data_IF_052429697311
#
_entry.id   IF_052429697311
#
_cell.length_a   1.000
_cell.length_b   1.000
_cell.length_c   1.000
_cell.angle_alpha   90.00
_cell.angle_beta   90.00
_cell.angle_gamma   90.00
#
_symmetry.space_group_name_H-M   'P 1'
#
loop_
_entity.id
_entity.type
_entity.pdbx_description
1 polymer ?
#
# COMPACT_ATOMS: atom_id res chain seq x y z
N UNK A 1 2.57 20.15 28.71
CA UNK A 1 3.41 19.36 28.13
C UNK A 1 2.99 19.32 26.64
N UNK A 2 3.23 20.10 25.89
CA UNK A 2 2.96 20.15 24.44
C UNK A 2 2.45 19.16 23.91
N UNK A 3 0.97 18.81 23.50
CA UNK A 3 0.51 17.54 22.83
C UNK A 3 0.77 18.22 20.97
N UNK A 4 2.04 17.27 20.90
CA UNK A 4 2.48 17.18 19.41
C UNK A 4 1.61 16.01 19.51
N UNK A 5 0.44 16.35 19.00
CA UNK A 5 -0.66 16.01 17.65
C UNK A 5 0.24 14.81 16.36
N UNK A 6 0.24 13.92 16.55
CA UNK A 6 1.17 13.73 15.32
C UNK A 6 0.16 13.56 14.10
N UNK A 7 -0.49 14.85 13.33
CA UNK A 7 -0.95 14.79 12.33
C UNK A 7 -0.23 14.19 11.55
N UNK A 8 -0.11 12.63 11.22
CA UNK A 8 0.71 12.05 10.48
C UNK A 8 -0.21 11.65 9.19
N UNK A 9 -1.66 11.63 9.19
CA UNK A 9 -2.70 10.91 8.63
C UNK A 9 -2.46 11.12 6.59
N UNK A 10 -2.14 12.22 6.35
CA UNK A 10 -1.94 12.09 4.53
C UNK A 10 -0.15 11.74 4.04
N UNK A 11 0.79 12.97 5.59
CA UNK A 11 2.46 12.57 5.34
C UNK A 11 2.72 10.83 5.14
N UNK A 12 2.07 10.50 6.41
CA UNK A 12 2.16 8.69 6.53
C UNK A 12 2.96 8.24 5.71
N UNK A 13 2.24 7.78 4.69
CA UNK A 13 2.77 7.11 3.73
C UNK A 13 4.01 7.04 2.72
N UNK A 14 3.96 8.84 2.69
CA UNK A 14 5.90 9.31 2.16
C UNK A 14 6.45 9.33 3.58
N UNK A 15 6.26 9.15 4.63
CA UNK A 15 7.07 9.92 5.85
C UNK A 15 7.49 8.17 6.59
N UNK A 16 6.97 6.95 6.40
CA UNK A 16 6.85 5.63 7.46
C UNK A 16 8.24 5.08 7.08
N UNK A 17 8.74 5.76 5.80
CA UNK A 17 10.21 5.37 5.36
C UNK A 17 11.43 6.67 5.92
N UNK A 18 11.18 7.96 6.45
CA UNK A 18 11.63 8.87 6.43
C UNK A 18 11.86 9.05 8.11
N UNK A 19 11.17 8.38 9.15
CA UNK A 19 11.89 9.05 10.55
C UNK A 19 12.86 8.44 10.54
N UNK A 20 13.85 7.83 9.87
CA UNK A 20 15.19 6.94 10.08
C UNK A 20 16.37 7.64 8.89
N UNK A 21 15.79 8.71 7.80
CA UNK A 21 16.72 8.60 6.99
C UNK A 21 17.90 9.56 7.13
N UNK A 22 18.73 9.52 6.77
CA UNK A 22 20.30 9.88 6.76
C UNK A 22 20.57 11.58 6.32
N UNK A 23 20.47 12.46 6.68
CA UNK A 23 20.88 13.83 5.89
C UNK A 23 21.88 13.71 5.67
N UNK A 24 22.20 13.43 4.51
CA UNK A 24 23.44 13.09 4.10
C UNK A 24 24.17 14.87 3.02
N UNK A 25 23.62 15.96 2.68
CA UNK A 25 23.70 17.21 2.12
C UNK A 25 22.50 18.29 2.87
N UNK A 26 23.05 18.93 2.96
CA UNK A 26 21.93 20.11 3.61
C UNK A 26 22.80 21.93 3.40
N UNK A 27 22.77 21.83 1.89
CA UNK A 27 23.63 23.28 2.25
C UNK A 27 22.82 24.37 1.13
N UNK A 28 23.14 25.75 1.09
CA UNK A 28 22.48 26.30 -0.16
C UNK A 28 21.20 26.18 -0.32
N UNK A 29 20.45 25.39 0.59
CA UNK A 29 18.73 25.46 0.19
C UNK A 29 18.62 24.41 -0.41
N UNK A 30 19.13 23.31 -0.52
CA UNK A 30 19.09 22.29 -0.91
C UNK A 30 19.35 20.99 0.32
N UNK A 31 18.44 19.92 0.29
CA UNK A 31 18.80 18.98 1.11
C UNK A 31 18.76 17.74 0.57
N UNK A 32 19.13 16.31 0.95
CA UNK A 32 18.89 15.32 0.43
C UNK A 32 18.96 14.23 1.60
N UNK A 33 18.36 13.45 1.97
CA UNK A 33 18.29 12.66 2.37
C UNK A 33 18.21 11.18 1.97
N UNK A 34 19.31 10.25 2.38
CA UNK A 34 19.45 8.88 2.14
C UNK A 34 18.25 8.13 2.85
N UNK A 35 17.96 7.42 2.61
CA UNK A 35 17.55 5.90 3.34
C UNK A 35 17.69 4.68 2.96
N UNK A 36 17.45 3.46 4.01
CA UNK A 36 17.47 2.63 3.09
C UNK A 36 17.09 1.47 4.06
N UNK A 37 17.16 -0.03 4.06
CA UNK A 37 16.88 -0.82 4.94
C UNK A 37 17.40 -1.82 4.04
N UNK A 38 18.11 -3.59 5.10
CA UNK A 38 18.33 -4.86 5.45
C UNK A 38 17.30 -5.65 5.76
N UNK A 39 16.14 -5.89 5.02
CA UNK A 39 15.47 -6.81 5.91
C UNK A 39 15.72 -8.38 5.22
N UNK A 40 16.39 -9.39 7.08
CA UNK A 40 16.68 -10.46 6.39
C UNK A 40 15.33 -11.04 7.03
N UNK A 41 14.67 -12.02 6.29
CA UNK A 41 13.59 -12.53 6.50
C UNK A 41 13.60 -14.14 6.17
N UNK A 42 12.47 -14.97 6.83
CA UNK A 42 12.24 -16.27 6.27
C UNK A 42 10.98 -15.98 6.40
N UNK A 43 10.19 -17.56 5.03
CA UNK A 43 8.98 -17.42 5.57
C UNK A 43 8.91 -19.26 5.31
N UNK A 44 8.13 -19.53 6.66
CA UNK A 44 8.34 -20.76 6.84
C UNK A 44 6.32 -21.05 6.33
N UNK A 45 5.85 -22.68 5.52
CA UNK A 45 4.46 -22.00 4.82
C UNK A 45 4.42 -23.92 4.42
N UNK A 46 3.67 -24.44 4.45
CA UNK A 46 3.60 -25.41 4.10
C UNK A 46 3.51 -25.54 1.97
N UNK A 47 3.18 -24.22 1.73
CA UNK A 47 2.81 -23.96 0.21
C UNK A 47 4.72 -23.52 0.14
N UNK A 48 4.66 -24.38 -0.61
CA UNK A 48 6.59 -24.21 -1.33
C UNK A 48 6.40 -22.86 -1.97
N UNK A 49 5.16 -22.35 -2.73
CA UNK A 49 5.81 -21.29 -3.57
C UNK A 49 6.24 -19.95 -2.27
N UNK A 50 5.46 -20.19 -0.95
CA UNK A 50 5.66 -19.00 -0.10
C UNK A 50 6.85 -19.51 0.71
N UNK A 51 7.05 -20.24 1.32
CA UNK A 51 8.25 -21.15 2.06
C UNK A 51 9.82 -20.38 1.56
N UNK A 52 10.77 -20.50 2.50
CA UNK A 52 11.88 -20.04 2.14
C UNK A 52 12.25 -18.80 2.41
N UNK A 53 13.49 -18.19 2.08
CA UNK A 53 14.21 -17.07 2.32
C UNK A 53 13.76 -15.65 1.52
N UNK A 54 13.39 -14.76 1.82
CA UNK A 54 12.86 -13.58 1.54
C UNK A 54 13.70 -12.40 2.07
N UNK A 55 14.92 -12.64 2.30
CA UNK A 55 15.31 -11.41 2.67
C UNK A 55 15.86 -10.18 1.17
N UNK A 56 15.88 -8.59 1.41
CA UNK A 56 15.83 -8.36 0.21
C UNK A 56 16.25 -6.76 1.37
N UNK A 57 16.67 -5.90 0.50
CA UNK A 57 17.34 -4.65 0.50
C UNK A 57 16.27 -3.78 -0.23
N UNK A 58 16.38 -2.46 0.80
CA UNK A 58 16.03 -1.00 -0.31
C UNK A 58 16.41 -0.09 0.13
N UNK A 59 16.77 0.84 -1.17
CA UNK A 59 17.94 1.60 -0.81
C UNK A 59 17.09 3.37 -1.39
N UNK A 60 16.98 4.35 -1.07
CA UNK A 60 16.45 5.40 -1.96
C UNK A 60 16.89 6.92 -1.34
N UNK A 61 16.79 7.85 -1.98
CA UNK A 61 16.63 9.76 -1.40
C UNK A 61 15.23 10.00 -1.40
N UNK A 62 15.37 11.44 -1.00
CA UNK A 62 14.63 12.11 -1.25
C UNK A 62 15.12 12.95 -0.95
N UNK A 63 15.25 14.06 -1.97
CA UNK A 63 15.77 15.77 -2.04
C UNK A 63 15.03 16.63 -2.25
N UNK A 64 14.77 17.72 -1.69
CA UNK A 64 14.40 19.14 -1.47
C UNK A 64 15.13 20.07 -1.75
N UNK A 65 14.89 21.28 -2.90
CA UNK A 65 15.10 22.33 -2.78
C UNK A 65 14.16 23.12 -2.64
N UNK A 66 15.10 24.43 -2.02
CA UNK A 66 14.38 25.83 -1.90
C UNK A 66 13.92 26.62 -3.44
N UNK A 67 13.11 27.22 -4.03
CA UNK A 67 13.28 27.65 -5.20
C UNK A 67 13.40 29.13 -4.77
N UNK A 68 12.12 29.13 -3.98
CA UNK A 68 12.33 30.71 -3.27
C UNK A 68 11.14 31.05 -1.98
N UNK A 69 10.73 31.89 -1.34
CA UNK A 69 10.00 31.78 -0.14
C UNK A 69 8.67 30.92 -0.10
N UNK A 70 8.14 30.79 -1.58
CA UNK A 70 7.16 30.00 -1.62
C UNK A 70 6.92 28.79 -2.02
N UNK A 71 8.23 28.71 -2.79
CA UNK A 71 8.06 27.18 -4.44
C UNK A 71 9.15 26.12 -3.81
N UNK A 72 9.11 25.02 -3.80
CA UNK A 72 9.75 24.38 -3.30
C UNK A 72 9.72 23.47 -3.81
N UNK A 73 10.95 22.63 -4.68
CA UNK A 73 10.60 21.31 -5.74
C UNK A 73 11.59 20.52 -4.66
N UNK A 74 10.92 19.13 -5.24
CA UNK A 74 11.26 17.79 -4.60
C UNK A 74 11.13 16.85 -5.76
N UNK A 75 12.08 15.51 -4.64
CA UNK A 75 12.16 14.33 -5.55
C UNK A 75 12.36 13.14 -4.36
N UNK A 76 11.91 11.90 -4.92
CA UNK A 76 12.15 10.97 -4.32
C UNK A 76 11.92 9.49 -5.09
N UNK A 77 13.22 8.78 -5.22
CA UNK A 77 13.62 7.19 -5.61
C UNK A 77 13.45 6.71 -4.93
N UNK A 78 12.89 4.91 -4.92
CA UNK A 78 13.05 3.77 -3.87
C UNK A 78 13.31 3.26 -4.84
N UNK A 79 14.08 2.04 -4.66
CA UNK A 79 14.58 0.67 -5.07
C UNK A 79 14.52 -0.53 -4.09
N UNK A 80 14.06 -1.40 -4.72
CA UNK A 80 14.70 -3.02 -3.54
C UNK A 80 15.34 -3.89 -4.77
N UNK A 81 16.27 -4.46 -4.20
CA UNK A 81 17.06 -5.36 -4.21
C UNK A 81 16.68 -6.77 -3.56
N UNK A 82 16.51 -7.54 -4.57
CA UNK A 82 16.24 -9.66 -4.15
C UNK A 82 17.32 -9.65 -3.46
N UNK A 83 17.52 -10.15 -2.23
CA UNK A 83 18.55 -10.80 -1.39
C UNK A 83 18.48 -12.27 -1.45
N UNK A 84 17.52 -12.91 -1.80
CA UNK A 84 17.26 -14.61 -1.94
C UNK A 84 17.23 -14.84 -3.04
N UNK A 85 18.08 -14.21 -4.08
CA UNK A 85 18.36 -15.12 -5.47
C UNK A 85 19.39 -15.33 -5.38
N UNK A 86 20.76 -16.38 -6.36
CA UNK A 86 21.27 -16.28 -6.76
C UNK A 86 21.90 -15.11 -7.62
N UNK A 87 22.74 -14.98 -7.50
CA UNK A 87 23.54 -13.55 -8.34
C UNK A 87 23.24 -13.62 -10.10
N UNK A 88 22.89 -14.77 -10.81
CA UNK A 88 22.35 -15.00 -12.02
C UNK A 88 20.90 -14.58 -12.53
N UNK A 89 20.15 -14.61 -11.04
CA UNK A 89 18.85 -14.40 -11.42
C UNK A 89 18.04 -13.55 -10.86
N UNK A 90 19.11 -12.63 -9.91
CA UNK A 90 18.41 -11.06 -8.88
C UNK A 90 18.29 -10.16 -9.55
N UNK A 91 16.69 -9.77 -8.98
CA UNK A 91 16.39 -8.53 -9.54
C UNK A 91 16.07 -7.54 -8.82
N UNK A 92 15.81 -6.39 -9.69
CA UNK A 92 15.97 -4.50 -8.89
C UNK A 92 14.32 -4.35 -8.84
N UNK A 93 13.65 -3.77 -8.32
CA UNK A 93 12.42 -3.09 -8.81
C UNK A 93 12.35 -1.59 -8.33
N UNK A 94 12.18 -0.59 -8.61
CA UNK A 94 12.10 0.57 -8.91
C UNK A 94 10.67 0.57 -8.35
N UNK A 95 10.27 1.02 -6.83
CA UNK A 95 9.08 1.19 -5.99
C UNK A 95 8.67 2.64 -6.35
N UNK A 96 9.43 3.56 -6.33
CA UNK A 96 8.72 4.97 -6.55
C UNK A 96 9.88 5.78 -7.17
N UNK A 97 9.57 6.64 -8.17
CA UNK A 97 10.22 7.39 -8.51
C UNK A 97 9.31 8.65 -9.13
N UNK A 98 9.38 9.67 -8.34
CA UNK A 98 8.93 10.84 -8.82
C UNK A 98 9.19 12.31 -8.51
N UNK A 99 9.14 13.90 -9.23
CA UNK A 99 9.32 14.83 -9.10
C UNK A 99 8.05 15.49 -8.67
N UNK A 100 8.26 16.90 -8.01
CA UNK A 100 7.35 18.03 -8.11
C UNK A 100 7.69 18.81 -7.41
N UNK A 101 6.79 19.75 -7.43
CA UNK A 101 6.68 21.34 -7.17
C UNK A 101 5.75 21.64 -5.58
N UNK A 102 6.16 22.49 -4.58
CA UNK A 102 5.23 22.55 -3.14
C UNK A 102 4.98 24.01 -3.59
N UNK A 103 4.05 25.02 -3.58
CA UNK A 103 3.63 25.94 -3.17
C UNK A 103 2.99 25.99 -1.85
N UNK A 104 3.75 26.24 -1.06
CA UNK A 104 3.15 26.54 0.51
C UNK A 104 1.99 25.63 0.82
N UNK A 105 0.45 26.74 1.06
CA UNK A 105 -0.74 26.46 1.65
C UNK A 105 -1.23 25.84 0.67
N UNK A 106 -0.62 26.36 -0.94
CA UNK A 106 -1.98 26.03 -1.90
C UNK A 106 -1.62 24.30 -2.81
N UNK A 107 -0.78 24.02 -1.84
CA UNK A 107 -0.35 22.14 -2.68
C UNK A 107 0.58 21.80 -3.13
N UNK A 108 0.46 20.52 -3.70
CA UNK A 108 1.89 20.05 -4.02
C UNK A 108 1.16 19.54 -5.47
N UNK A 109 2.39 19.33 -6.69
CA UNK A 109 1.71 18.83 -7.70
C UNK A 109 3.54 17.82 -7.70
N UNK A 110 3.15 16.51 -8.20
CA UNK A 110 3.74 15.32 -8.56
C UNK A 110 3.67 14.96 -9.68
N UNK A 111 4.60 14.40 -10.83
CA UNK A 111 4.37 13.23 -11.43
C UNK A 111 5.56 12.11 -11.63
N UNK A 112 5.10 10.65 -11.61
CA UNK A 112 6.25 9.62 -11.75
C UNK A 112 5.26 8.04 -11.55
N UNK A 113 6.21 7.72 -10.90
CA UNK A 113 5.83 5.95 -9.91
C UNK A 113 5.59 6.77 -8.65
N UNK A 114 4.36 6.51 -8.08
CA UNK A 114 4.15 6.97 -6.91
C UNK A 114 2.56 5.87 -6.41
N UNK A 115 2.54 6.17 -5.30
CA UNK A 115 1.38 5.56 -4.86
C UNK A 115 -0.20 6.16 -5.21
N UNK A 116 -1.68 5.51 -5.57
CA UNK A 116 -2.47 6.09 -6.03
C UNK A 116 -3.28 6.36 -4.96
N UNK A 117 -4.56 7.09 -5.50
CA UNK A 117 -5.22 7.59 -4.56
C UNK A 117 -5.97 6.61 -3.43
N UNK A 118 -6.10 5.52 -3.80
CA UNK A 118 -7.19 4.81 -3.27
C UNK A 118 -5.92 4.17 -1.66
N UNK A 119 -5.11 4.48 -1.85
CA UNK A 119 -4.08 3.85 -1.07
C UNK A 119 -3.74 5.25 0.25
N UNK A 120 -3.94 5.99 -0.01
CA UNK A 120 -4.50 7.36 1.11
C UNK A 120 -5.68 6.72 2.03
N UNK A 121 -6.45 5.94 2.19
CA UNK A 121 -6.91 4.75 2.83
C UNK A 121 -6.50 3.78 3.02
N UNK A 122 -6.07 3.04 2.34
CA UNK A 122 -5.80 1.34 3.01
C UNK A 122 -4.26 1.40 3.57
N UNK A 123 -3.61 2.56 3.42
CA UNK A 123 -2.39 2.88 4.06
C UNK A 123 -2.65 2.43 5.59
N UNK A 124 -3.99 2.89 6.45
CA UNK A 124 -3.88 2.59 7.67
C UNK A 124 -4.17 1.27 8.29
N UNK A 125 -4.21 0.38 7.28
CA UNK A 125 -4.52 -1.22 7.76
C UNK A 125 -3.16 -1.78 7.38
N UNK A 126 -2.65 -1.45 6.60
CA UNK A 126 -1.00 -2.08 6.13
C UNK A 126 -0.13 -1.56 7.19
N UNK A 127 -0.25 -2.09 8.27
CA UNK A 127 0.76 -1.76 9.51
C UNK A 127 1.00 -3.08 10.18
N UNK A 128 1.09 -4.63 9.76
CA UNK A 128 1.01 -5.48 10.19
C UNK A 128 2.65 -5.82 10.35
N UNK A 129 3.26 -6.73 11.02
CA UNK A 129 5.17 -6.66 11.49
C UNK A 129 5.69 -6.93 9.54
N UNK A 130 4.85 -7.74 9.03
CA UNK A 130 5.26 -8.24 7.37
C UNK A 130 3.87 -8.59 6.79
N UNK A 131 2.44 -9.02 7.03
CA UNK A 131 1.88 -9.20 6.15
C UNK A 131 0.76 -7.88 5.96
N UNK A 132 -0.60 -8.17 5.18
CA UNK A 132 -1.68 -6.70 5.53
C UNK A 132 -0.97 -5.97 3.78
N UNK A 133 -1.72 -5.04 3.75
CA UNK A 133 -2.03 -4.13 2.69
C UNK A 133 -1.86 -5.35 1.55
N UNK A 134 -2.27 -6.24 1.74
CA UNK A 134 -2.40 -7.31 0.43
C UNK A 134 -3.50 -7.14 -0.05
N UNK A 135 -4.70 -6.97 0.40
CA UNK A 135 -6.20 -7.73 -0.55
C UNK A 135 -6.65 -6.11 -1.06
N UNK A 136 -6.87 -5.57 -1.08
CA UNK A 136 -7.20 -4.34 -1.93
C UNK A 136 -5.95 -4.01 -2.90
N UNK A 137 -5.00 -3.57 -1.62
CA UNK A 137 -3.91 -2.60 -2.05
C UNK A 137 -2.77 -3.52 -2.92
N UNK A 138 -3.09 -3.18 -4.29
CA UNK A 138 -1.97 -4.32 -5.10
C UNK A 138 -1.30 -2.98 -5.81
N UNK A 139 0.38 -3.85 -5.78
CA UNK A 139 0.87 -2.96 -7.19
C UNK A 139 0.78 -3.04 -7.97
N UNK A 140 0.88 -1.74 -8.93
CA UNK A 140 0.51 -1.80 -10.71
C UNK A 140 -1.11 -2.11 -11.21
N UNK A 141 -1.40 -2.37 -9.85
CA UNK A 141 -3.19 -2.55 -10.43
C UNK A 141 -4.19 -1.29 -10.11
N UNK A 142 -4.26 -0.28 -11.29
CA UNK A 142 -4.88 0.79 -11.24
C UNK A 142 -4.59 1.73 -10.13
N UNK A 143 -4.81 2.51 -9.12
CA UNK A 143 -4.68 3.25 -8.19
C UNK A 143 -4.43 2.89 -6.90
N UNK A 144 -4.68 1.29 -6.71
CA UNK A 144 -4.73 1.09 -5.82
C UNK A 144 -3.73 0.86 -4.68
N UNK A 145 -2.39 0.57 -5.20
CA UNK A 145 -1.29 1.15 -4.38
C UNK A 145 -0.45 1.72 -5.29
N UNK A 146 0.96 1.47 -5.36
CA UNK A 146 1.73 2.11 -5.97
C UNK A 146 1.85 1.63 -7.70
N UNK A 147 1.81 2.76 -8.20
CA UNK A 147 1.74 2.27 -9.52
C UNK A 147 2.43 3.71 -10.61
N UNK A 148 2.37 3.50 -11.92
CA UNK A 148 3.46 4.44 -12.81
C UNK A 148 2.53 5.74 -14.14
N UNK A 149 3.14 6.88 -13.85
CA UNK A 149 2.48 7.50 -14.79
C UNK A 149 0.99 8.40 -13.70
N UNK A 150 1.25 8.46 -12.63
CA UNK A 150 0.61 9.36 -11.73
C UNK A 150 0.76 10.78 -11.65
N UNK A 151 -0.14 11.74 -12.06
CA UNK A 151 -0.35 13.08 -11.76
C UNK A 151 -0.91 13.39 -10.35
N UNK A 152 -0.70 13.76 -9.63
CA UNK A 152 -1.44 14.09 -8.13
C UNK A 152 -1.17 15.22 -7.72
N UNK A 153 -2.31 15.98 -7.42
CA UNK A 153 -2.13 16.81 -6.93
C UNK A 153 -2.81 16.63 -5.19
N UNK A 154 -1.80 17.11 -4.57
CA UNK A 154 -2.46 17.36 -3.11
C UNK A 154 -2.41 19.00 -2.25
N UNK A 155 -3.53 18.68 -0.84
CA UNK A 155 -3.70 19.89 -0.27
C UNK A 155 -3.85 19.55 1.23
N UNK A 156 -3.35 20.23 1.64
CA UNK A 156 -3.18 20.19 2.77
C UNK A 156 -4.14 21.50 4.22
N UNK A 157 -4.81 20.49 4.64
CA UNK A 157 -5.74 21.70 5.70
C UNK A 157 -6.33 22.59 4.45
N UNK A 158 -7.13 22.13 3.86
CA UNK A 158 -7.92 22.56 2.32
C UNK A 158 -7.53 23.87 2.14
N UNK A 159 -6.72 24.20 1.69
CA UNK A 159 -6.03 25.55 1.26
C UNK A 159 -5.54 26.30 2.46
N UNK A 160 -5.60 26.09 3.72
CA UNK A 160 -5.24 26.67 4.87
C UNK A 160 -6.66 26.61 5.82
N UNK A 161 -7.93 26.55 4.96
CA UNK A 161 -9.32 26.93 5.32
C UNK A 161 -9.99 26.21 6.40
N UNK A 162 -9.41 24.67 6.35
CA UNK A 162 -9.90 23.47 7.39
C UNK A 162 -8.56 22.70 8.41
N UNK A 163 -8.29 23.17 9.22
CA UNK A 163 -7.42 22.24 9.69
C UNK A 163 -7.42 21.12 9.98
N UNK A 164 -6.48 19.62 9.29
CA UNK A 164 -6.86 18.69 9.61
C UNK A 164 -7.73 17.92 8.52
N UNK A 165 -7.88 19.13 7.48
CA UNK A 165 -8.84 18.07 6.34
C UNK A 165 -7.68 18.34 4.96
N UNK A 166 -7.40 17.08 4.55
CA UNK A 166 -6.51 17.16 3.58
C UNK A 166 -7.15 16.41 2.32
N UNK A 167 -6.95 17.12 1.02
CA UNK A 167 -7.11 16.66 -0.27
C UNK A 167 -6.35 15.65 -1.07
N UNK A 168 -6.46 14.80 -2.14
CA UNK A 168 -6.15 14.46 -3.07
C UNK A 168 -6.90 14.61 -4.17
N UNK A 169 -6.17 14.87 -5.73
CA UNK A 169 -6.64 14.65 -6.71
C UNK A 169 -5.90 14.26 -7.60
N UNK A 170 -6.09 13.15 -8.11
CA UNK A 170 -5.13 11.89 -8.83
C UNK A 170 -5.56 11.77 -10.64
N UNK A 171 -4.76 11.91 -11.52
CA UNK A 171 -4.66 11.44 -12.97
C UNK A 171 -3.86 10.11 -13.19
N UNK A 172 -4.15 9.04 -13.64
CA UNK A 172 -3.13 7.95 -14.30
C UNK A 172 -3.76 8.04 -15.95
N UNK A 173 -2.46 7.78 -16.65
CA UNK A 173 -2.07 7.69 -17.75
C UNK A 173 -2.65 6.08 -18.04
N UNK A 174 -3.22 6.09 -19.24
CA UNK A 174 -3.09 4.36 -19.87
C UNK A 174 -1.67 4.08 -19.30
N UNK A 175 -1.27 2.60 -19.16
CA UNK A 175 -0.22 1.53 -19.45
C UNK A 175 -0.70 0.59 -20.20
N UNK A 176 -0.25 0.72 -21.28
CA UNK A 176 -0.49 -0.81 -22.48
C UNK A 176 0.38 -1.47 -22.13
N UNK A 177 0.03 -2.49 -20.98
CA UNK A 177 0.99 -3.88 -20.68
C UNK A 177 0.49 -4.85 -21.44
N UNK A 178 1.64 -5.74 -21.85
CA UNK A 178 0.51 -7.51 -22.25
C UNK A 178 -0.26 -8.36 -21.04
N UNK A 179 0.26 -7.80 -19.58
CA UNK A 179 -0.04 -8.39 -18.72
C UNK A 179 -1.22 -7.45 -18.27
N UNK A 180 -2.26 -8.38 -18.28
CA UNK A 180 -3.60 -7.41 -17.91
C UNK A 180 -3.48 -7.56 -16.20
N UNK A 181 -3.68 -8.27 -15.15
CA UNK A 181 -3.46 -7.32 -14.33
C UNK A 181 -2.58 -6.37 -13.88
N UNK A 182 -1.60 -5.79 -14.65
CA UNK A 182 -0.89 -4.47 -14.59
C UNK A 182 -1.19 -3.93 -15.85
N UNK A 183 -1.67 -3.60 -16.54
CA UNK A 183 -2.53 -2.29 -17.38
C UNK A 183 -3.35 -1.53 -16.64
N UNK A 184 -3.67 -0.57 -17.37
CA UNK A 184 -4.65 0.29 -16.92
C UNK A 184 -4.75 0.94 -17.67
N UNK A 185 -6.21 1.48 -18.48
CA UNK A 185 -6.91 2.60 -19.54
C UNK A 185 -6.21 3.87 -18.15
N UNK A 186 -7.05 5.55 -18.87
CA UNK A 186 -6.35 6.45 -18.62
C UNK A 186 -7.60 6.57 -17.42
N UNK A 187 -7.17 7.00 -15.79
CA UNK A 187 -8.08 7.32 -14.85
C UNK A 187 -7.82 8.33 -13.87
N UNK A 188 -9.03 8.69 -12.72
CA UNK A 188 -8.88 9.85 -12.24
C UNK A 188 -9.02 9.37 -10.98
N UNK A 189 -8.80 9.55 -9.74
CA UNK A 189 -9.00 9.39 -8.64
C UNK A 189 -8.60 10.42 -7.37
N UNK A 190 -9.44 10.39 -6.40
CA UNK A 190 -9.84 11.14 -5.31
C UNK A 190 -9.46 11.10 -3.98
N UNK A 191 -8.87 11.38 -3.26
CA UNK A 191 -9.24 11.44 -1.16
C UNK A 191 -9.64 12.44 -0.83
N UNK A 192 -9.97 12.11 0.02
CA UNK A 192 -10.14 13.10 1.10
C UNK A 192 -9.96 12.26 2.65
N UNK A 193 -9.11 13.29 3.43
CA UNK A 193 -9.12 12.36 5.15
C UNK A 193 -8.96 13.90 5.99
N UNK A 194 -9.59 13.62 7.04
CA UNK A 194 -10.50 14.33 7.96
C UNK A 194 -10.12 14.28 9.41
N UNK A 195 -8.51 14.62 9.68
CA UNK A 195 -7.91 14.54 11.22
C UNK A 195 -9.10 15.78 12.32
N UNK A 196 -9.61 15.42 12.81
CA UNK A 196 -10.97 16.23 13.79
C UNK A 196 -10.51 16.84 15.10
N UNK A 197 -9.15 17.38 14.81
CA UNK A 197 -8.42 18.32 15.89
C UNK A 197 -8.54 18.57 16.64
N UNK A 198 -8.30 17.66 17.76
CA UNK A 198 -8.38 17.78 19.08
C UNK A 198 -9.32 16.17 19.51
N UNK A 199 -9.37 15.53 18.90
CA UNK A 199 -9.85 14.32 18.56
C UNK A 199 -8.93 13.32 18.10
N UNK A 200 -8.60 11.91 18.71
CA UNK A 200 -7.46 10.74 18.58
C UNK A 200 -7.90 10.32 17.64
N UNK A 201 -9.17 10.32 16.72
CA UNK A 201 -9.68 9.72 15.64
C UNK A 201 -9.42 10.64 14.36
N UNK A 202 -9.01 9.64 13.53
CA UNK A 202 -9.34 10.09 12.17
C UNK A 202 -10.30 9.28 10.69
N UNK A 203 -10.82 9.89 9.68
CA UNK A 203 -11.92 9.26 8.95
C UNK A 203 -11.06 9.92 7.75
N UNK A 204 -10.70 8.61 6.87
CA UNK A 204 -10.25 8.86 5.47
C UNK A 204 -11.62 7.80 3.95
N UNK A 205 -11.29 8.61 2.90
CA UNK A 205 -12.08 7.83 1.74
C UNK A 205 -11.72 8.28 0.48
N UNK A 206 -11.73 7.65 -0.49
CA UNK A 206 -11.14 7.49 -1.98
C UNK A 206 -11.70 6.54 -2.58
N UNK A 207 -11.98 7.75 -3.90
CA UNK A 207 -12.61 6.94 -5.25
C UNK A 207 -11.42 7.05 -6.31
N UNK A 208 -12.06 6.05 -7.08
CA UNK A 208 -11.02 5.71 -8.47
C UNK A 208 -11.66 4.97 -9.51
N UNK A 209 -11.62 5.71 -10.43
CA UNK A 209 -12.75 5.01 -11.88
C UNK A 209 -11.48 5.57 -12.95
N UNK A 210 -11.17 4.17 -13.64
CA UNK A 210 -9.92 3.94 -14.57
C UNK A 210 -10.90 3.23 -16.11
N UNK A 211 -10.98 3.81 -17.16
CA UNK A 211 -10.96 2.67 -18.35
C UNK A 211 -10.10 1.38 -18.35
N UNK A 212 -10.67 0.16 -18.66
CA UNK A 212 -9.65 -0.78 -18.98
C UNK A 212 -9.24 -0.98 -20.25
N UNK A 213 -7.82 -1.58 -20.83
CA UNK A 213 -7.46 -1.91 -21.92
C UNK A 213 -8.11 -2.95 -22.18
N UNK A 214 -7.71 -3.05 -23.99
CA UNK A 214 -8.37 -4.38 -24.60
C UNK A 214 -7.68 -5.49 -24.36
N UNK A 215 -6.43 -5.84 -23.58
CA UNK A 215 -6.28 -6.88 -22.88
C UNK A 215 -7.20 -7.22 -21.64
N UNK A 216 -7.54 -6.32 -20.64
CA UNK A 216 -8.19 -6.94 -19.97
C UNK A 216 -9.57 -6.99 -19.97
N UNK A 217 -10.48 -6.54 -20.82
CA UNK A 217 -11.16 -6.63 -21.62
C UNK A 217 -11.61 -8.05 -22.38
N UNK A 218 -10.68 -8.83 -23.01
CA UNK A 218 -10.69 -9.77 -23.82
C UNK A 218 -10.33 -10.91 -22.56
N UNK A 219 -10.21 -10.85 -21.51
CA UNK A 219 -10.31 -12.11 -20.67
C UNK A 219 -11.35 -12.23 -20.22
N UNK A 220 -11.40 -14.15 -20.03
CA UNK A 220 -12.53 -15.03 -19.46
C UNK A 220 -13.55 -14.42 -18.20
N UNK A 221 -13.06 -13.69 -17.28
CA UNK A 221 -13.31 -13.11 -16.27
C UNK A 221 -13.19 -11.82 -16.44
N UNK A 222 -13.86 -10.84 -17.85
CA UNK A 222 -13.82 -9.57 -17.61
C UNK A 222 -15.28 -9.27 -17.65
N UNK A 223 -15.85 -9.97 -17.76
CA UNK A 223 -17.35 -9.55 -17.79
C UNK A 223 -17.52 -8.14 -18.50
N UNK A 224 -16.81 -7.86 -19.80
CA UNK A 224 -17.70 -6.95 -20.93
C UNK A 224 -16.93 -5.50 -20.41
N UNK A 225 -16.96 -5.23 -18.95
CA UNK A 225 -17.05 -4.16 -17.69
C UNK A 225 -15.58 -3.27 -19.04
N UNK A 226 -16.26 -1.78 -19.15
CA UNK A 226 -15.40 -0.53 -19.87
C UNK A 226 -14.53 0.06 -18.41
N UNK A 227 -14.92 -0.17 -17.57
CA UNK A 227 -14.09 0.97 -16.60
C UNK A 227 -13.99 -0.21 -15.13
N UNK A 228 -13.04 -0.02 -14.69
CA UNK A 228 -12.81 -0.55 -13.08
C UNK A 228 -12.68 1.05 -12.63
N UNK A 229 -13.82 0.52 -11.43
CA UNK A 229 -14.21 1.33 -10.23
C UNK A 229 -13.59 0.89 -8.62
N UNK A 230 -13.06 1.80 -8.19
CA UNK A 230 -13.03 1.41 -7.04
C UNK A 230 -13.55 2.59 -5.33
N UNK A 231 -13.79 2.39 -4.85
CA UNK A 231 -14.20 3.27 -3.48
C UNK A 231 -14.25 2.30 -1.83
N UNK A 232 -13.53 3.11 -0.98
CA UNK A 232 -12.66 2.96 0.12
C UNK A 232 -13.19 4.03 0.93
N UNK A 233 -13.23 3.67 2.51
CA UNK A 233 -13.56 4.28 3.69
C UNK A 233 -12.81 3.58 4.51
N UNK A 234 -12.08 4.52 5.54
CA UNK A 234 -11.11 4.14 6.50
C UNK A 234 -11.67 4.95 8.27
N UNK A 235 -11.33 3.96 8.91
CA UNK A 235 -11.00 5.11 10.63
C UNK A 235 -10.09 4.75 11.24
N UNK A 236 -9.43 5.52 11.92
CA UNK A 236 -8.08 5.15 12.51
C UNK A 236 -8.16 5.77 13.87
N UNK A 237 -7.88 5.38 15.02
CA UNK A 237 -7.46 5.77 16.13
C UNK A 237 -6.19 5.77 16.21
N UNK A 238 -5.23 6.59 16.67
CA UNK A 238 -3.59 6.50 17.27
C UNK A 238 -3.31 7.84 18.10
N UNK A 239 -3.32 7.17 19.71
CA UNK A 239 -3.18 7.53 20.46
C UNK A 239 -2.98 6.80 21.63
N UNK A 240 -2.05 7.48 22.73
CA UNK A 240 -2.02 6.71 24.21
C UNK A 240 -1.43 5.26 23.70
N UNK A 241 -0.81 5.16 22.90
CA UNK A 241 0.17 3.86 22.49
C UNK A 241 -0.85 2.86 21.86
N UNK A 242 -1.88 2.91 21.78
CA UNK A 242 -2.67 2.24 20.96
C UNK A 242 -2.75 2.71 19.40
N UNK A 243 -2.84 1.97 18.22
CA UNK A 243 -2.95 1.91 17.08
C UNK A 243 -4.17 1.31 16.68
N UNK A 244 -5.16 1.39 16.36
CA UNK A 244 -6.47 1.21 15.88
C UNK A 244 -7.02 1.14 14.38
N UNK A 245 -7.13 0.80 13.53
CA UNK A 245 -7.64 0.81 12.31
C UNK A 245 -8.43 -0.40 11.59
N UNK A 246 -9.89 0.34 10.86
CA UNK A 246 -10.34 -0.72 10.02
C UNK A 246 -10.89 0.13 8.32
N UNK A 247 -10.53 -0.65 7.78
CA UNK A 247 -11.09 -0.46 6.14
C UNK A 247 -11.98 -1.03 5.54
N UNK A 248 -12.82 -0.37 4.79
CA UNK A 248 -14.01 -1.15 4.07
C UNK A 248 -13.45 -0.40 2.73
N UNK A 249 -13.21 -1.38 1.78
CA UNK A 249 -13.38 -1.07 0.39
C UNK A 249 -14.39 -1.78 -0.95
N UNK A 250 -14.55 -1.24 -1.66
CA UNK A 250 -15.57 -1.85 -2.58
C UNK A 250 -14.74 -2.08 -4.30
N UNK A 251 -14.70 -2.69 -4.80
CA UNK A 251 -13.85 -2.33 -6.09
C UNK A 251 -15.04 -3.23 -7.48
N UNK A 252 -14.93 -2.75 -8.63
CA UNK A 252 -15.60 -3.40 -9.60
C UNK A 252 -14.84 -3.44 -10.59
N UNK A 253 -14.57 -4.90 -11.23
CA UNK A 253 -13.92 -4.72 -12.57
C UNK A 253 -12.37 -5.05 -12.20
N UNK A 254 -11.69 -4.53 -11.05
CA UNK A 254 -10.56 -4.07 -10.76
C UNK A 254 -9.61 -5.20 -9.91
N UNK A 255 -10.19 -6.05 -8.88
CA UNK A 255 -9.28 -6.92 -8.29
C UNK A 255 -8.65 -8.05 -9.18
N UNK A 256 -7.73 -8.80 -9.33
CA UNK A 256 -7.18 -9.40 -10.29
C UNK A 256 -7.50 -10.69 -10.17
N UNK A 257 -7.85 -11.71 -10.49
CA UNK A 257 -8.13 -13.14 -9.98
C UNK A 257 -6.80 -14.09 -11.37
N UNK A 258 -5.86 -14.66 -10.88
CA UNK A 258 -4.81 -15.08 -11.96
C UNK A 258 -5.62 -16.42 -12.46
N UNK A 259 -6.09 -17.38 -11.90
CA UNK A 259 -6.95 -18.86 -12.35
C UNK A 259 -5.61 -19.51 -13.02
N UNK A 260 -5.59 -20.92 -13.04
CA UNK A 260 -4.74 -22.21 -13.09
C UNK A 260 -4.98 -21.69 -14.82
N UNK A 261 -6.38 -21.54 -15.05
CA UNK A 261 -6.33 -21.88 -16.54
C UNK A 261 -6.82 -20.65 -17.40
N UNK A 262 -6.95 -20.08 -18.76
CA UNK A 262 -6.75 -19.02 -19.68
C UNK A 262 -8.72 -18.99 -19.06
N UNK A 263 -9.28 -19.62 -18.90
CA UNK A 263 -10.65 -19.45 -18.48
C UNK A 263 -11.03 -19.39 -17.11
N UNK A 264 -10.17 -18.96 -16.45
CA UNK A 264 -10.43 -18.99 -14.85
C UNK A 264 -9.58 -17.40 -14.68
N UNK A 265 -8.58 -16.86 -15.90
CA UNK A 265 -8.17 -15.32 -15.81
C UNK A 265 -9.25 -14.28 -15.85
N UNK A 266 -8.97 -13.28 -15.31
CA UNK A 266 -9.06 -11.67 -15.36
C UNK A 266 -9.54 -11.02 -13.75
N UNK A 267 -10.75 -10.64 -13.39
CA UNK A 267 -10.75 -9.78 -12.72
C UNK A 267 -12.22 -10.07 -11.99
N UNK A 268 -12.43 -10.04 -10.67
CA UNK A 268 -13.83 -10.45 -9.71
C UNK A 268 -14.63 -8.40 -10.50
N UNK A 269 -15.81 -9.07 -10.84
CA UNK A 269 -16.71 -8.32 -11.44
C UNK A 269 -16.97 -7.20 -10.21
N UNK A 270 -17.06 -7.68 -8.89
CA UNK A 270 -16.83 -7.10 -7.73
C UNK A 270 -16.53 -7.55 -6.82
N UNK A 271 -15.57 -7.11 -5.74
CA UNK A 271 -14.85 -7.51 -4.66
C UNK A 271 -15.65 -6.46 -3.65
N UNK A 272 -15.92 -7.22 -2.28
CA UNK A 272 -15.48 -6.78 -0.79
C UNK A 272 -14.85 -7.20 0.00
N UNK A 273 -13.86 -5.76 0.34
CA UNK A 273 -12.57 -5.85 1.32
C UNK A 273 -13.04 -5.04 2.61
N UNK A 274 -12.54 -6.07 3.65
CA UNK A 274 -12.73 -5.41 5.01
C UNK A 274 -11.36 -5.68 5.80
N UNK A 275 -10.66 -4.88 5.98
CA UNK A 275 -9.22 -4.97 6.74
C UNK A 275 -9.33 -4.37 8.44
N UNK A 276 -9.31 -5.02 9.49
CA UNK A 276 -8.99 -4.26 10.84
C UNK A 276 -7.74 -4.57 11.28
N UNK A 277 -7.15 -3.56 11.97
CA UNK A 277 -5.28 -3.58 12.68
C UNK A 277 -5.83 -3.50 13.95
N UNK A 278 -5.17 -4.23 15.30
CA UNK A 278 -5.44 -3.73 16.54
C UNK A 278 -3.75 -3.51 17.35
N UNK A 279 -3.20 -2.68 17.59
CA UNK A 279 -1.63 -2.90 17.94
C UNK A 279 -1.76 -1.75 19.34
N UNK A 280 -0.46 -2.58 20.14
CA UNK A 280 -0.50 -1.41 21.44
C UNK A 280 1.35 -1.24 21.52
N UNK A 281 1.93 -0.16 21.69
CA UNK A 281 3.21 0.14 21.36
C UNK A 281 3.69 0.02 23.27
N UNK A 282 4.41 -1.13 23.73
CA UNK A 282 5.12 -0.93 24.98
C UNK A 282 6.29 -0.12 24.81
N UNK A 283 6.33 0.42 25.78
CA UNK A 283 7.65 1.68 26.35
C UNK A 283 9.09 0.87 25.88
N UNK A 284 9.41 -0.16 26.41
CA UNK A 284 10.22 -1.31 26.10
C UNK A 284 10.47 -1.73 25.23
N UNK A 285 9.66 -1.08 23.67
CA UNK A 285 9.97 -1.13 22.32
C UNK A 285 9.09 -2.74 21.89
N UNK A 286 8.49 -3.39 22.53
CA UNK A 286 7.57 -4.42 21.62
C UNK A 286 6.23 -4.20 21.42
N UNK A 287 5.79 -4.08 20.32
CA UNK A 287 4.66 -3.90 19.53
C UNK A 287 3.94 -5.03 19.57
N UNK A 288 2.92 -5.86 19.99
CA UNK A 288 2.13 -6.56 19.58
C UNK A 288 0.83 -5.94 18.36
N UNK A 289 0.50 -7.30 17.51
CA UNK A 289 -0.58 -6.88 16.53
C UNK A 289 -1.22 -7.85 16.17
N UNK A 290 -2.84 -7.77 16.17
CA UNK A 290 -4.00 -8.87 15.59
C UNK A 290 -4.49 -7.86 14.39
N UNK A 291 -4.69 -8.52 13.69
CA UNK A 291 -4.77 -8.24 12.09
C UNK A 291 -6.42 -9.16 11.68
N UNK A 292 -7.08 -8.90 11.28
CA UNK A 292 -7.77 -9.30 10.29
C UNK A 292 -7.71 -8.94 8.58
N UNK A 293 -8.25 -10.03 7.76
CA UNK A 293 -8.27 -9.36 6.48
C UNK A 293 -8.98 -10.26 5.95
N UNK A 294 -10.09 -9.31 5.27
CA UNK A 294 -11.62 -10.30 4.06
C UNK A 294 -10.98 -9.94 2.58
N UNK A 295 -11.53 -10.38 1.60
CA UNK A 295 -11.64 -9.96 0.37
C UNK A 295 -12.57 -11.02 -0.35
N UNK A 296 -14.06 -10.47 -0.53
CA UNK A 296 -15.06 -11.62 -0.85
C UNK A 296 -14.74 -11.22 -2.59
N UNK A 297 -14.85 -12.17 -3.08
CA UNK A 297 -15.51 -11.40 -4.62
C UNK A 297 -16.85 -12.28 -4.88
N UNK A 298 -17.16 -11.47 -5.55
CA UNK A 298 -18.85 -11.65 -5.93
C UNK A 298 -19.06 -12.12 -7.25
N UNK A 299 -20.16 -12.59 -7.80
CA UNK A 299 -20.38 -13.33 -8.65
C UNK A 299 -19.80 -12.99 -9.97
N UNK A 300 -18.27 -14.17 -9.58
CA UNK A 300 -17.47 -14.28 -10.14
C UNK A 300 -18.19 -15.42 -11.59
N UNK A 301 -17.75 -15.04 -12.74
CA UNK A 301 -18.46 -16.06 -14.39
C UNK A 301 -18.15 -17.23 -14.23
N UNK A 302 -18.16 -18.17 -15.22
CA UNK A 302 -18.00 -19.70 -15.37
C UNK A 302 -18.51 -20.57 -14.08
N UNK A 303 -19.65 -20.28 -13.62
CA UNK A 303 -20.33 -21.09 -12.76
C UNK A 303 -19.54 -20.75 -11.18
N UNK A 304 -18.53 -19.92 -11.24
CA UNK A 304 -17.76 -19.92 -9.72
C UNK A 304 -18.16 -19.44 -8.44
N UNK A 305 -19.14 -18.40 -8.71
CA UNK A 305 -20.33 -17.54 -8.30
C UNK A 305 -19.34 -16.88 -7.05
N UNK A 306 -19.32 -16.92 -5.40
CA UNK A 306 -18.85 -15.95 -4.54
C UNK A 306 -17.61 -16.61 -4.08
N UNK A 307 -16.74 -15.93 -3.82
CA UNK A 307 -15.74 -16.60 -3.14
C UNK A 307 -14.64 -15.66 -2.20
N UNK A 308 -14.39 -16.14 -1.27
CA UNK A 308 -13.62 -15.78 -0.46
C UNK A 308 -11.98 -15.83 -1.25
N UNK A 309 -11.34 -14.60 -1.80
CA UNK A 309 -10.18 -14.40 -2.62
C UNK A 309 -9.16 -14.37 -1.50
N UNK A 310 -9.48 -13.80 -0.23
CA UNK A 310 -8.39 -13.39 0.35
C UNK A 310 -9.17 -13.99 2.16
N UNK A 311 -8.82 -14.21 3.45
CA UNK A 311 -9.29 -14.43 4.28
C UNK A 311 -8.32 -15.04 5.32
N UNK A 312 -8.21 -14.04 6.02
CA UNK A 312 -7.14 -14.80 7.02
C UNK A 312 -7.24 -13.89 8.78
N UNK A 313 -6.48 -14.45 9.52
CA UNK A 313 -6.17 -13.28 10.96
C UNK A 313 -4.42 -13.27 11.13
N UNK A 314 -4.15 -12.39 11.65
CA UNK A 314 -3.06 -12.20 11.50
C UNK A 314 -2.44 -11.72 13.26
N UNK A 315 -1.38 -12.46 13.55
CA UNK A 315 -0.63 -12.32 14.99
C UNK A 315 0.70 -12.25 14.81
N UNK A 316 1.08 -11.32 15.28
CA UNK A 316 2.95 -10.57 15.10
C UNK A 316 2.78 -9.52 16.21
N UNK A 317 3.99 -9.70 16.20
CA UNK A 317 4.85 -8.55 17.25
C UNK A 317 6.25 -8.26 17.00
N UNK A 318 6.39 -7.24 16.66
CA UNK A 318 7.69 -6.26 16.21
C UNK A 318 8.26 -5.61 17.72
N UNK A 319 9.66 -5.94 17.74
CA UNK A 319 10.48 -5.57 18.62
C UNK A 319 11.68 -4.23 18.14
N UNK A 320 11.68 -3.23 18.83
CA UNK A 320 12.08 -2.22 18.36
C UNK A 320 12.99 -1.77 19.47
N UNK A 321 14.32 -2.64 18.95
CA UNK A 321 15.69 -2.58 19.47
C UNK A 321 16.23 -0.64 19.96
N UNK A 322 16.11 -0.33 18.65
CA UNK A 322 16.10 0.83 18.60
C UNK A 322 15.55 1.66 17.14
N UNK A 323 15.58 2.79 17.12
CA UNK A 323 14.69 3.34 15.99
C UNK A 323 16.00 2.62 14.31
N UNK A 324 17.16 2.53 14.38
CA UNK A 324 17.23 1.76 13.12
C UNK A 324 17.57 0.10 13.75
N UNK A 325 16.97 -0.03 14.30
CA UNK A 325 16.98 -2.45 14.66
C UNK A 325 16.25 -2.62 14.53
N UNK A 326 15.29 -3.60 14.77
CA UNK A 326 13.77 -4.30 14.86
C UNK A 326 13.93 -5.62 14.73
N UNK A 327 13.03 -6.22 15.40
CA UNK A 327 12.95 -7.71 14.94
C UNK A 327 11.87 -8.26 14.90
N UNK A 328 11.43 -8.83 14.50
CA UNK A 328 9.49 -9.52 14.63
C UNK A 328 9.27 -11.09 13.94
N UNK A 329 8.13 -11.55 14.97
CA UNK A 329 7.34 -12.52 13.75
C UNK A 329 5.98 -12.02 13.71
N UNK A 330 5.17 -12.76 12.58
CA UNK A 330 4.27 -12.83 12.57
C UNK A 330 3.67 -13.99 11.69
N UNK A 331 2.30 -14.22 12.27
CA UNK A 331 1.74 -15.46 12.05
C UNK A 331 0.31 -15.19 11.27
N UNK A 332 0.44 -15.40 9.93
CA UNK A 332 -0.70 -15.41 8.75
C UNK A 332 -1.18 -16.78 8.85
N UNK A 333 -2.30 -16.76 9.39
CA UNK A 333 -3.25 -17.59 10.12
C UNK A 333 -4.78 -17.57 8.60
N UNK A 334 -4.60 -18.33 7.64
CA UNK A 334 -5.24 -18.80 6.78
C UNK A 334 -6.59 -19.27 6.80
N UNK A 335 -7.82 -18.71 6.77
CA UNK A 335 -8.83 -19.23 6.80
C UNK A 335 -9.79 -19.91 5.39
N UNK A 336 -9.13 -19.67 4.57
CA UNK A 336 -9.86 -20.30 3.21
C UNK A 336 -9.59 -21.82 3.35
N UNK A 337 -10.40 -22.77 3.17
CA UNK A 337 -10.29 -24.14 3.15
C UNK A 337 -10.15 -24.57 1.69
N UNK A 338 -9.22 -25.64 1.37
CA UNK A 338 -8.77 -26.39 0.03
C UNK A 338 -9.62 -26.61 -0.61
N UNK A 339 -10.01 -26.59 -1.65
CA UNK A 339 -11.82 -26.59 -2.07
C UNK A 339 -10.76 -26.94 -3.98
N UNK A 340 -11.53 -27.43 -4.59
CA UNK A 340 -11.68 -27.61 -5.77
C UNK A 340 -11.61 -26.13 -6.35
N UNK A 341 -12.65 -25.32 -6.08
CA UNK A 341 -12.50 -23.55 -6.93
C UNK A 341 -11.55 -23.43 -6.13
N UNK A 342 -10.88 -23.19 -4.55
CA UNK A 342 -9.52 -22.24 -4.54
C UNK A 342 -8.78 -22.79 -4.93
N UNK A 343 -8.05 -24.06 -5.39
CA UNK A 343 -7.11 -24.60 -6.35
C UNK A 343 -7.27 -24.23 -7.67
N UNK A 344 -8.87 -24.19 -8.54
CA UNK A 344 -9.24 -23.54 -9.63
C UNK A 344 -8.44 -21.73 -9.92
N UNK A 345 -8.62 -21.37 -8.96
CA UNK A 345 -8.36 -19.70 -8.80
C UNK A 345 -6.80 -19.53 -8.48
N UNK A 346 -6.05 -20.61 -7.99
CA UNK A 346 -4.62 -20.68 -7.25
C UNK A 346 -4.85 -19.64 -6.31
N UNK A 347 -5.36 -19.46 -5.19
CA UNK A 347 -6.18 -19.15 -4.07
C UNK A 347 -5.24 -19.80 -3.31
N UNK A 348 -3.64 -19.03 -2.25
CA UNK A 348 -3.67 -19.83 -1.66
C UNK A 348 -4.30 -20.08 0.19
N UNK A 349 -4.33 -21.39 0.31
CA UNK A 349 -5.00 -21.78 1.75
C UNK A 349 -4.11 -21.97 3.31
N UNK A 350 -2.63 -21.99 2.57
CA UNK A 350 -1.83 -22.40 3.45
C UNK A 350 -1.75 -21.44 4.33
N UNK A 351 -1.75 -21.48 5.86
CA UNK A 351 -0.81 -20.86 6.87
C UNK A 351 0.71 -19.98 6.54
N UNK A 352 1.51 -19.29 6.79
CA UNK A 352 2.81 -18.68 6.67
C UNK A 352 3.35 -17.95 8.21
N UNK A 353 4.29 -18.28 8.58
CA UNK A 353 4.93 -17.89 9.97
C UNK A 353 6.03 -16.93 9.25
N UNK A 354 6.29 -16.08 9.48
CA UNK A 354 7.03 -14.78 9.00
C UNK A 354 8.06 -14.98 10.22
N UNK A 355 9.68 -14.83 9.81
CA UNK A 355 10.70 -14.19 11.11
C UNK A 355 11.41 -13.11 10.11
N UNK A 356 12.26 -12.41 11.24
CA UNK A 356 12.84 -11.41 10.20
C UNK A 356 13.55 -10.49 11.46
N UNK A 357 14.55 -10.18 10.90
CA UNK A 357 15.06 -9.08 11.40
C UNK A 357 15.92 -7.52 10.22
N UNK A 358 15.41 -6.45 11.03
CA UNK A 358 15.53 -4.98 9.95
C UNK A 358 16.22 -4.39 10.23
N UNK A 359 17.54 -3.90 9.87
CA UNK A 359 18.42 -2.60 10.04
C UNK A 359 18.14 -1.79 9.22
N UNK A 360 17.99 -0.41 9.18
CA UNK A 360 17.40 0.75 8.53
C UNK A 360 18.54 2.06 9.42
N UNK A 361 17.74 2.99 8.20
CA UNK A 361 18.87 4.31 7.83
C UNK A 361 18.30 5.41 7.16
#
# INVERSE_FOLDING_TARGET
>A
MQKTTLALTMMGIIASSSAMAAEVYNKDGNKLDVYGKVKAMHYMSDDSSSDGDKTYVRFGFKGETQINDQLTGYGRWESEFSGNNDESTSTQKTRLAFAGLKLKQFGSFDYGRNLGALYDVEAWTDMFPEFGGDSTGKTDNFMTKRSSGLATYRNNDFFGAIDGLDLTLQYQGKNDRSTYATANGDGFGTSLSYDFGGSDFAISAAYTNSDRTNVQQAKSLANGGKNAESWGTGLKYDANNIYLAMVYTETRNMTPIKGLVAADQGFANKAQNFEAVAQYQFDFGLRPSLGYVQMKGKDLDNGIGDQDLMKYVDLGTTYYFNKNMSAFVDYKINLIDETAVTKRLAIMTDNVVAVGMTYQF
#
